data_IF_334624394133
#
_entry.id   IF_334624394133
#
_cell.length_a   1.000
_cell.length_b   1.000
_cell.length_c   1.000
_cell.angle_alpha   90.00
_cell.angle_beta   90.00
_cell.angle_gamma   90.00
#
_symmetry.space_group_name_H-M   'P 1'
#
loop_
_entity.id
_entity.type
_entity.pdbx_description
1 polymer ?
#
# COMPACT_ATOMS: atom_id res chain seq x y z
N UNK A 1 -43.72 -3.10 49.45
CA UNK A 1 -43.63 -3.51 48.00
C UNK A 1 -43.47 -2.18 47.22
N UNK A 2 -44.30 -0.88 47.53
CA UNK A 2 -43.77 0.25 46.28
C UNK A 2 -42.58 0.63 46.28
N UNK A 3 -41.67 0.07 47.22
CA UNK A 3 -40.18 0.80 47.13
C UNK A 3 -39.26 -0.45 46.52
N UNK A 4 -39.82 -1.46 46.04
CA UNK A 4 -38.90 -2.59 45.61
C UNK A 4 -39.49 -2.81 44.56
N UNK A 5 -40.30 -2.52 43.76
CA UNK A 5 -40.69 -2.41 42.44
C UNK A 5 -39.63 -1.93 41.05
N UNK A 6 -39.36 -0.45 41.63
CA UNK A 6 -38.47 0.28 41.10
C UNK A 6 -37.24 0.10 41.11
N UNK A 7 -36.89 -0.73 42.28
CA UNK A 7 -35.51 -1.45 42.24
C UNK A 7 -35.63 -2.30 41.13
N UNK A 8 -36.01 -3.31 41.31
CA UNK A 8 -36.25 -4.73 40.68
C UNK A 8 -36.40 -4.38 38.83
N UNK A 9 -37.22 -3.32 38.69
CA UNK A 9 -37.63 -2.76 37.44
C UNK A 9 -36.05 -2.32 37.02
N UNK A 10 -35.05 -1.41 37.65
CA UNK A 10 -33.76 -0.36 37.56
C UNK A 10 -33.21 -1.62 37.20
N UNK A 11 -32.82 -2.76 38.30
CA UNK A 11 -31.70 -3.95 37.93
C UNK A 11 -32.23 -4.68 36.82
N UNK A 12 -33.20 -5.41 36.32
CA UNK A 12 -33.90 -5.87 35.07
C UNK A 12 -33.33 -4.80 33.73
N UNK A 13 -33.62 -3.73 33.59
CA UNK A 13 -33.03 -2.84 32.84
C UNK A 13 -31.78 -2.45 32.55
N UNK A 14 -31.44 -2.28 33.61
CA UNK A 14 -29.61 -2.44 33.58
C UNK A 14 -28.66 -3.74 33.00
N UNK A 15 -29.92 -4.72 33.31
CA UNK A 15 -29.01 -6.45 33.23
C UNK A 15 -29.07 -6.52 32.17
N UNK A 16 -30.07 -6.12 31.36
CA UNK A 16 -30.74 -6.27 29.55
C UNK A 16 -29.34 -5.28 29.12
N UNK A 17 -29.70 -3.82 29.43
CA UNK A 17 -29.00 -3.27 28.97
C UNK A 17 -27.24 -3.87 28.92
N UNK A 18 -26.76 -3.95 30.06
CA UNK A 18 -25.39 -4.78 30.56
C UNK A 18 -25.34 -6.27 29.08
N UNK A 19 -26.21 -6.80 28.98
CA UNK A 19 -25.91 -8.09 28.31
C UNK A 19 -26.02 -7.65 26.80
N UNK A 20 -26.92 -6.35 26.16
CA UNK A 20 -27.33 -6.00 25.36
C UNK A 20 -25.58 -5.57 25.08
N UNK A 21 -24.97 -4.26 25.97
CA UNK A 21 -24.09 -3.77 25.44
C UNK A 21 -22.73 -4.57 25.09
N UNK A 22 -22.58 -5.62 26.15
CA UNK A 22 -21.81 -6.63 26.02
C UNK A 22 -22.05 -7.41 25.04
N UNK A 23 -23.19 -8.15 24.39
CA UNK A 23 -23.25 -8.67 23.15
C UNK A 23 -22.38 -8.29 22.13
N UNK A 24 -23.13 -6.63 22.13
CA UNK A 24 -22.42 -6.03 20.92
C UNK A 24 -20.52 -5.48 21.03
N UNK A 25 -19.77 -5.71 22.17
CA UNK A 25 -18.72 -5.57 22.37
C UNK A 25 -17.59 -6.82 22.11
N UNK A 26 -18.40 -8.23 22.36
CA UNK A 26 -17.98 -9.60 22.38
C UNK A 26 -17.99 -9.95 20.94
N UNK A 27 -19.41 -9.31 20.13
CA UNK A 27 -18.92 -9.64 18.53
C UNK A 27 -18.39 -8.66 17.80
N UNK A 28 -17.54 -8.96 17.03
CA UNK A 28 -16.51 -8.47 16.30
C UNK A 28 -17.53 -7.86 15.52
N UNK A 29 -18.50 -8.13 14.66
CA UNK A 29 -19.42 -7.60 13.67
C UNK A 29 -19.99 -6.73 14.16
N UNK A 30 -20.35 -6.41 15.47
CA UNK A 30 -20.70 -5.21 15.69
C UNK A 30 -20.18 -4.07 16.72
N UNK A 31 -18.78 -4.50 16.39
CA UNK A 31 -17.88 -3.27 17.24
C UNK A 31 -17.35 -1.97 16.83
N UNK A 32 -17.79 -2.06 15.28
CA UNK A 32 -18.02 -0.49 14.68
C UNK A 32 -19.00 0.06 15.41
N UNK A 33 -20.25 0.01 16.28
CA UNK A 33 -21.17 0.85 16.49
C UNK A 33 -20.32 1.32 17.52
N UNK A 34 -19.72 0.87 18.39
CA UNK A 34 -18.59 1.68 19.45
C UNK A 34 -17.58 2.79 19.01
N UNK A 35 -17.64 3.12 17.21
CA UNK A 35 -16.27 4.04 17.40
C UNK A 35 -16.77 5.06 17.15
N UNK A 36 -16.08 5.94 17.97
CA UNK A 36 -16.52 7.26 18.47
C UNK A 36 -16.61 8.40 16.80
N UNK A 37 -15.98 8.03 15.81
CA UNK A 37 -15.91 8.57 14.72
C UNK A 37 -15.53 7.82 13.71
N UNK A 38 -15.79 7.66 12.40
CA UNK A 38 -15.06 7.24 11.15
C UNK A 38 -13.52 7.00 11.22
N UNK A 39 -12.86 5.95 11.09
CA UNK A 39 -11.47 6.02 11.11
C UNK A 39 -10.85 6.53 10.19
N UNK A 40 -9.39 6.54 9.59
CA UNK A 40 -9.06 7.47 8.50
C UNK A 40 -9.02 6.34 7.15
N UNK A 41 -8.52 6.91 6.33
CA UNK A 41 -8.72 6.08 4.81
C UNK A 41 -7.47 5.50 5.02
N UNK A 42 -6.65 4.79 6.15
CA UNK A 42 -5.90 3.84 6.20
C UNK A 42 -5.82 2.88 7.17
N UNK A 43 -6.68 2.92 7.28
CA UNK A 43 -7.42 2.02 8.91
C UNK A 43 -8.41 1.79 8.34
N UNK A 44 -9.46 1.98 7.94
CA UNK A 44 -10.78 1.60 8.14
C UNK A 44 -11.11 -0.16 7.56
N UNK A 45 -10.31 -0.62 7.20
CA UNK A 45 -10.47 -2.14 7.22
C UNK A 45 -10.11 -3.03 8.50
N UNK A 46 -9.66 -2.53 9.51
CA UNK A 46 -9.31 -3.26 10.37
C UNK A 46 -10.30 -2.42 11.58
N UNK A 47 -11.06 -1.48 11.07
CA UNK A 47 -11.98 -1.42 12.50
C UNK A 47 -12.64 -1.97 13.19
N UNK A 48 -13.12 -3.39 13.03
CA UNK A 48 -13.63 -5.01 13.75
C UNK A 48 -12.70 -5.32 15.03
N UNK A 49 -11.26 -4.65 14.58
CA UNK A 49 -10.35 -5.36 15.40
C UNK A 49 -9.47 -4.01 16.23
N UNK A 50 -10.02 -3.93 17.10
CA UNK A 50 -9.70 -2.32 17.92
C UNK A 50 -8.44 -2.04 18.96
N UNK A 51 -8.30 -3.93 19.29
CA UNK A 51 -7.49 -4.03 20.32
C UNK A 51 -5.71 -4.14 18.87
N UNK A 52 -6.41 -4.06 17.45
CA UNK A 52 -4.71 -3.49 16.95
C UNK A 52 -4.46 -2.26 17.06
N UNK A 53 -5.50 -1.05 18.17
CA UNK A 53 -4.69 -0.03 18.42
C UNK A 53 -4.45 0.20 19.59
N UNK A 54 -5.68 -0.55 20.17
CA UNK A 54 -6.10 0.06 21.67
C UNK A 54 -5.45 -1.21 22.38
N UNK A 55 -5.05 -0.93 23.61
CA UNK A 55 -4.86 -1.68 24.70
C UNK A 55 -5.90 -1.57 25.52
N UNK A 56 -6.65 -2.70 26.10
CA UNK A 56 -7.61 -2.57 26.96
C UNK A 56 -7.60 -1.89 28.52
N UNK A 57 -8.11 -1.13 28.49
CA UNK A 57 -8.14 0.18 29.92
C UNK A 57 -6.91 1.10 30.10
N UNK A 58 -5.95 0.99 28.69
CA UNK A 58 -5.18 1.67 28.49
C UNK A 58 -4.69 2.62 27.54
N UNK A 59 -5.73 2.35 26.68
CA UNK A 59 -5.88 3.15 25.27
C UNK A 59 -4.69 2.87 24.31
N UNK A 60 -4.15 4.09 23.74
CA UNK A 60 -3.43 3.73 22.10
C UNK A 60 -1.67 3.52 23.13
N UNK A 61 -0.97 2.79 22.31
CA UNK A 61 0.26 2.23 22.86
C UNK A 61 1.38 2.69 21.26
N UNK A 62 2.52 3.71 21.24
CA UNK A 62 3.48 3.65 20.25
C UNK A 62 3.37 2.24 19.76
N UNK A 63 3.88 1.40 20.43
CA UNK A 63 4.58 -0.05 19.62
C UNK A 63 2.89 -0.20 18.67
N UNK A 64 1.81 -0.07 18.91
CA UNK A 64 0.65 -0.69 17.96
C UNK A 64 0.90 0.33 16.82
N UNK A 65 1.41 1.68 16.23
CA UNK A 65 1.68 1.59 15.30
C UNK A 65 3.48 1.74 14.75
N UNK A 66 4.18 1.12 15.31
CA UNK A 66 5.44 0.61 14.93
C UNK A 66 5.44 -1.03 14.41
N UNK A 67 4.42 -1.69 15.40
CA UNK A 67 4.33 -3.23 15.02
C UNK A 67 4.12 -3.59 13.32
N UNK A 68 3.50 -2.47 12.89
CA UNK A 68 2.94 -2.49 11.35
C UNK A 68 4.08 -1.54 10.55
N UNK A 69 4.36 -0.40 11.07
CA UNK A 69 4.98 0.73 10.26
C UNK A 69 6.49 0.46 10.14
N UNK A 70 7.05 0.04 11.33
CA UNK A 70 8.41 0.47 11.34
C UNK A 70 9.63 -0.43 10.02
N UNK A 71 9.04 -1.44 9.78
CA UNK A 71 9.33 -1.84 8.50
C UNK A 71 9.39 -0.60 7.40
N UNK A 72 7.90 -0.01 6.93
CA UNK A 72 7.89 1.05 5.88
C UNK A 72 8.67 2.27 6.32
N UNK A 73 9.06 2.81 7.52
CA UNK A 73 10.13 4.06 7.95
C UNK A 73 11.21 3.46 7.72
N UNK A 74 11.69 2.46 7.74
CA UNK A 74 12.96 1.65 7.43
C UNK A 74 13.63 1.86 6.10
N UNK A 75 12.54 1.52 5.82
CA UNK A 75 12.75 1.03 4.10
C UNK A 75 12.61 2.81 3.11
N UNK A 76 11.80 3.45 3.93
CA UNK A 76 11.94 4.95 3.51
C UNK A 76 12.99 6.01 3.14
N UNK A 77 13.93 5.63 4.43
CA UNK A 77 14.73 6.07 5.30
C UNK A 77 14.29 7.48 5.99
N UNK A 78 13.95 7.15 6.89
CA UNK A 78 12.79 8.28 8.09
C UNK A 78 13.80 9.55 7.65
N UNK A 79 13.12 10.38 7.30
CA UNK A 79 14.19 11.90 8.00
C UNK A 79 14.17 12.34 8.91
N UNK A 80 12.76 12.12 9.62
CA UNK A 80 12.20 12.61 11.03
C UNK A 80 12.14 11.49 12.11
N UNK A 81 13.24 10.44 12.09
CA UNK A 81 13.07 9.28 12.84
C UNK A 81 13.26 9.52 14.39
N UNK A 82 12.55 9.18 15.67
CA UNK A 82 12.04 9.18 16.54
C UNK A 82 13.69 9.30 17.38
N UNK A 83 14.69 8.79 16.78
CA UNK A 83 16.05 9.11 17.58
C UNK A 83 16.73 10.06 17.37
N UNK A 84 16.53 11.09 16.25
CA UNK A 84 16.70 12.81 16.15
C UNK A 84 16.35 13.43 17.07
N UNK A 85 15.02 13.58 17.54
CA UNK A 85 14.53 14.16 18.70
C UNK A 85 14.72 13.92 19.85
N UNK A 86 15.48 12.67 19.85
CA UNK A 86 16.24 12.10 21.35
C UNK A 86 17.40 13.11 21.49
N UNK A 87 18.19 13.78 20.65
CA UNK A 87 18.92 14.62 21.29
C UNK A 87 18.65 16.02 22.13
N UNK A 88 19.63 15.77 23.15
CA UNK A 88 18.76 17.12 24.20
C UNK A 88 19.03 18.21 23.50
N UNK A 89 19.88 18.81 22.62
CA UNK A 89 19.43 20.24 21.60
C UNK A 89 18.29 20.46 21.10
N UNK A 90 17.56 19.54 20.77
CA UNK A 90 16.23 19.31 20.43
C UNK A 90 15.25 19.23 21.36
N UNK A 91 15.26 19.80 22.95
CA UNK A 91 14.41 19.51 23.86
C UNK A 91 13.82 20.88 24.03
N UNK A 92 13.43 22.47 23.48
CA UNK A 92 12.94 23.08 23.11
C UNK A 92 11.80 23.47 21.88
N UNK A 93 12.33 22.50 20.56
CA UNK A 93 11.16 21.92 19.31
C UNK A 93 10.20 21.11 20.08
N UNK A 94 10.80 19.87 20.80
CA UNK A 94 10.23 18.72 21.11
C UNK A 94 9.19 19.04 22.33
N UNK A 95 9.54 19.90 23.18
CA UNK A 95 8.73 20.91 24.09
C UNK A 95 6.98 21.47 23.43
N UNK A 96 7.68 22.11 21.41
CA UNK A 96 6.11 22.70 21.77
C UNK A 96 5.61 20.98 20.73
N UNK A 97 6.33 20.20 20.01
CA UNK A 97 5.80 19.07 18.89
C UNK A 97 6.34 17.87 19.45
N UNK A 98 6.20 16.89 20.00
CA UNK A 98 6.65 15.71 20.19
C UNK A 98 6.57 14.68 19.01
N UNK A 99 7.53 14.83 18.31
CA UNK A 99 8.15 14.39 16.65
C UNK A 99 8.56 12.99 17.15
N UNK A 100 8.58 12.45 18.38
CA UNK A 100 9.31 11.17 18.39
C UNK A 100 7.71 10.16 18.79
N UNK A 101 6.76 10.41 18.86
CA UNK A 101 5.66 9.96 18.71
C UNK A 101 4.19 9.90 17.52
N UNK A 102 3.75 8.94 17.16
CA UNK A 102 3.32 8.76 16.32
C UNK A 102 1.86 9.66 16.42
N UNK A 103 1.13 9.40 18.14
CA UNK A 103 0.03 9.97 17.95
C UNK A 103 0.15 11.44 18.54
N UNK A 104 1.27 11.62 18.47
CA UNK A 104 1.50 13.69 18.36
C UNK A 104 0.99 13.95 17.01
N UNK A 105 1.34 13.40 16.10
CA UNK A 105 1.11 13.78 14.85
C UNK A 105 -0.47 13.29 14.34
N UNK A 106 -0.59 11.66 14.26
CA UNK A 106 -1.72 11.12 13.61
C UNK A 106 -2.86 10.56 14.85
N UNK A 107 -3.62 10.99 14.55
CA UNK A 107 -5.13 10.78 15.22
C UNK A 107 -6.04 9.54 15.14
N UNK A 108 -7.09 8.90 15.19
CA UNK A 108 -7.82 8.07 14.96
C UNK A 108 -9.07 8.64 14.86
N UNK A 109 -10.27 9.09 14.03
CA UNK A 109 -11.55 8.97 14.68
C UNK A 109 -11.68 10.53 14.46
N UNK A 110 -10.96 10.94 13.86
CA UNK A 110 -11.28 12.64 13.72
C UNK A 110 -11.32 13.58 11.79
N UNK A 111 -11.85 12.24 11.51
CA UNK A 111 -12.18 12.56 9.65
C UNK A 111 -12.06 14.51 9.37
N UNK A 112 -12.39 15.39 10.06
CA UNK A 112 -12.50 16.30 10.17
C UNK A 112 -11.37 17.47 10.14
N UNK A 113 -10.54 16.63 10.52
CA UNK A 113 -8.98 17.05 10.47
C UNK A 113 -7.76 16.44 10.09
N UNK A 114 -8.38 14.82 9.48
CA UNK A 114 -7.49 14.06 8.66
C UNK A 114 -6.96 14.60 7.45
N UNK A 115 -6.41 15.11 7.21
CA UNK A 115 -5.08 15.22 6.29
C UNK A 115 -4.87 14.28 4.95
N UNK A 116 -3.95 14.45 4.09
CA UNK A 116 -3.30 13.77 3.14
C UNK A 116 -2.30 13.50 4.10
N UNK A 117 -2.17 11.64 3.71
CA UNK A 117 -1.27 10.77 4.31
C UNK A 117 -1.76 10.69 5.94
N UNK A 118 -2.76 11.04 6.34
CA UNK A 118 -3.49 10.52 8.06
C UNK A 118 -2.94 11.84 8.77
N UNK A 119 -1.92 12.70 7.99
CA UNK A 119 -1.90 13.50 9.82
C UNK A 119 -3.04 14.51 10.13
N UNK A 120 -3.10 14.64 11.54
CA UNK A 120 -4.40 15.31 11.94
C UNK A 120 -3.93 16.63 12.60
N UNK A 121 -2.86 17.02 11.99
CA UNK A 121 -2.42 18.29 12.57
C UNK A 121 -2.29 19.57 11.32
N UNK A 122 -2.93 20.74 11.75
CA UNK A 122 -2.44 21.71 10.78
C UNK A 122 -1.29 21.88 9.72
N UNK A 123 -1.24 21.97 8.32
CA UNK A 123 -0.24 22.15 7.29
C UNK A 123 0.72 22.84 7.52
N UNK A 124 0.93 24.03 8.36
CA UNK A 124 1.69 24.74 8.98
C UNK A 124 2.75 23.76 10.12
N UNK A 125 2.42 23.01 10.76
CA UNK A 125 2.98 22.39 11.78
C UNK A 125 4.28 22.32 11.77
N UNK A 126 4.99 21.77 10.13
CA UNK A 126 6.85 22.13 10.34
C UNK A 126 6.89 23.07 10.72
N UNK A 127 6.25 24.66 10.88
CA UNK A 127 6.71 26.04 11.71
C UNK A 127 7.11 25.88 12.82
N UNK A 128 6.51 24.67 13.67
CA UNK A 128 7.01 24.79 14.79
C UNK A 128 8.15 24.63 15.20
N UNK A 129 9.04 23.82 14.32
CA UNK A 129 10.71 23.40 14.53
C UNK A 129 11.05 24.48 13.16
N UNK A 130 10.69 25.13 12.26
CA UNK A 130 11.04 25.42 11.18
C UNK A 130 10.85 26.80 10.33
N UNK A 131 10.80 27.64 11.96
CA UNK A 131 10.25 29.05 11.66
C UNK A 131 11.03 29.93 11.21
N UNK A 132 12.08 29.54 11.57
CA UNK A 132 13.16 30.69 10.99
C UNK A 132 14.03 30.17 9.90
N UNK A 133 13.80 29.22 9.41
CA UNK A 133 14.34 28.86 8.01
C UNK A 133 14.62 30.07 6.57
N UNK A 134 13.78 30.50 6.41
CA UNK A 134 13.58 32.18 5.53
C UNK A 134 15.33 32.87 6.28
N UNK A 135 15.59 32.75 7.24
CA UNK A 135 16.32 33.65 8.05
C UNK A 135 17.84 33.14 7.46
N UNK A 136 17.92 31.36 8.22
CA UNK A 136 18.61 30.71 8.07
C UNK A 136 19.34 30.30 6.80
N UNK A 137 18.22 30.39 5.66
CA UNK A 137 18.25 30.27 3.90
C UNK A 137 17.89 31.36 2.82
N UNK A 138 18.40 31.55 2.60
CA UNK A 138 18.37 33.05 1.63
C UNK A 138 16.92 32.05 0.36
N UNK A 139 17.40 30.70 -0.31
CA UNK A 139 16.32 30.55 -0.64
C UNK A 139 14.95 29.88 -0.26
N UNK A 140 14.60 30.06 1.41
CA UNK A 140 13.46 29.67 1.56
C UNK A 140 13.15 31.22 1.92
N UNK A 141 13.58 32.40 1.97
CA UNK A 141 12.94 33.69 2.01
C UNK A 141 11.79 34.01 1.39
N UNK A 142 10.79 34.68 1.74
CA UNK A 142 9.41 34.19 1.91
C UNK A 142 8.48 33.65 1.03
N UNK A 143 9.04 32.20 0.98
CA UNK A 143 8.01 30.90 0.95
C UNK A 143 7.27 31.18 2.37
N UNK A 144 5.92 30.31 1.65
CA UNK A 144 5.16 30.38 2.99
C UNK A 144 5.08 28.87 2.71
N UNK A 145 4.36 28.26 4.11
CA UNK A 145 3.77 26.85 4.55
C UNK A 145 3.73 26.31 3.42
N UNK A 146 2.43 26.46 2.45
CA UNK A 146 1.98 26.07 1.44
C UNK A 146 2.70 25.66 -0.12
N UNK A 147 3.67 26.34 0.25
CA UNK A 147 4.94 26.44 -0.99
C UNK A 147 5.95 25.19 -0.57
N UNK A 148 6.20 25.23 0.71
CA UNK A 148 7.17 23.62 2.08
C UNK A 148 6.39 23.00 1.17
N UNK A 149 4.98 22.88 1.56
CA UNK A 149 4.01 21.52 1.11
C UNK A 149 4.12 21.02 -0.18
N UNK A 150 4.60 21.94 -0.88
CA UNK A 150 4.08 21.55 -2.28
C UNK A 150 5.04 21.46 -3.29
N UNK A 151 6.60 22.23 -2.99
CA UNK A 151 7.43 22.76 -3.77
C UNK A 151 8.59 21.21 -4.40
N UNK A 152 7.67 20.54 -3.84
CA UNK A 152 8.77 18.68 -4.47
C UNK A 152 9.86 18.65 -4.06
N UNK A 153 10.31 19.53 -2.76
CA UNK A 153 11.77 19.44 -2.34
C UNK A 153 12.07 18.28 -0.98
N UNK A 154 10.94 17.91 -0.31
CA UNK A 154 11.29 17.27 0.79
C UNK A 154 9.57 16.91 1.36
N UNK A 155 9.54 15.73 1.95
CA UNK A 155 8.46 15.11 3.00
C UNK A 155 9.05 15.06 3.93
N UNK A 156 7.92 15.05 5.21
CA UNK A 156 8.56 14.44 6.63
C UNK A 156 9.50 13.48 6.51
N UNK A 157 8.48 11.66 5.85
CA UNK A 157 9.07 10.55 6.02
C UNK A 157 9.80 10.00 5.15
N UNK A 158 9.49 10.39 3.89
CA UNK A 158 10.42 9.88 2.69
C UNK A 158 10.56 10.75 1.67
N UNK A 159 12.01 10.61 1.98
CA UNK A 159 12.45 12.05 0.80
C UNK A 159 13.83 11.25 0.10
N UNK A 160 13.49 10.08 -0.10
CA UNK A 160 14.34 9.13 -1.25
C UNK A 160 14.60 9.61 -2.40
N UNK A 161 13.63 10.13 -3.24
CA UNK A 161 14.10 11.16 -4.29
C UNK A 161 13.62 12.83 -4.00
N UNK A 162 13.43 13.08 -3.42
CA UNK A 162 13.17 14.38 -2.82
C UNK A 162 14.46 15.10 -1.49
N UNK A 163 15.77 15.46 -2.27
CA UNK A 163 16.59 15.66 -1.49
C UNK A 163 17.68 16.50 -2.24
N UNK A 164 18.16 17.38 -2.07
CA UNK A 164 18.90 18.20 -2.73
C UNK A 164 20.02 18.09 -3.81
N UNK A 165 21.24 16.86 -3.29
CA UNK A 165 21.36 16.28 -4.15
C UNK A 165 21.48 15.54 -5.05
N UNK A 166 19.92 14.97 -4.86
CA UNK A 166 19.52 14.00 -5.93
C UNK A 166 18.77 14.90 -7.09
N UNK A 167 18.59 15.68 -6.61
CA UNK A 167 17.04 16.87 -7.33
C UNK A 167 18.58 17.98 -8.26
N UNK A 168 19.50 17.69 -7.79
CA UNK A 168 20.82 18.68 -8.66
C UNK A 168 21.48 17.77 -9.84
N UNK A 169 21.66 16.49 -9.09
CA UNK A 169 22.33 15.29 -9.96
C UNK A 169 21.49 15.17 -11.20
N UNK A 170 20.33 14.94 -10.99
CA UNK A 170 19.44 15.36 -11.69
C UNK A 170 18.74 16.08 -12.56
N UNK A 171 19.09 17.38 -12.15
CA UNK A 171 18.70 18.68 -13.39
C UNK A 171 19.03 18.80 -14.92
N UNK A 172 18.02 18.98 -15.68
CA UNK A 172 18.51 18.59 -16.86
C UNK A 172 17.98 17.55 -17.40
N UNK A 173 17.95 16.77 -17.19
CA UNK A 173 17.89 15.54 -17.39
C UNK A 173 16.87 15.25 -18.53
N UNK A 174 16.87 14.53 -19.76
CA UNK A 174 15.64 14.45 -20.59
C UNK A 174 14.43 14.40 -20.20
N UNK A 175 13.06 14.13 -20.57
CA UNK A 175 11.96 14.23 -20.46
C UNK A 175 11.71 12.59 -20.83
N UNK A 176 12.37 12.04 -21.48
CA UNK A 176 12.63 10.86 -22.29
C UNK A 176 14.19 9.93 -22.07
N UNK A 177 14.43 9.23 -20.49
CA UNK A 177 15.71 8.58 -20.94
C UNK A 177 16.42 7.78 -21.80
N UNK A 178 16.92 7.61 -22.72
CA UNK A 178 17.73 6.86 -23.52
C UNK A 178 18.14 5.91 -23.51
N UNK A 179 18.62 5.84 -22.57
CA UNK A 179 19.12 3.96 -21.39
C UNK A 179 18.06 3.84 -20.33
N UNK A 180 16.88 4.00 -21.03
CA UNK A 180 15.78 2.78 -20.43
C UNK A 180 16.33 1.83 -19.63
N UNK A 181 16.33 1.88 -18.29
CA UNK A 181 16.93 0.17 -17.10
C UNK A 181 16.31 -0.45 -17.76
N UNK A 182 16.28 -1.72 -18.01
CA UNK A 182 15.74 -2.94 -18.16
C UNK A 182 14.92 -3.21 -17.28
N UNK A 183 13.41 -3.37 -16.96
CA UNK A 183 12.78 -3.62 -15.91
C UNK A 183 13.16 -4.97 -15.41
N UNK A 184 13.89 -5.18 -14.27
CA UNK A 184 14.45 -6.40 -14.14
C UNK A 184 13.44 -7.67 -14.63
N UNK A 185 14.32 -8.79 -15.02
CA UNK A 185 13.26 -9.63 -15.30
C UNK A 185 13.49 -10.74 -14.02
N UNK A 186 12.24 -11.70 -13.93
CA UNK A 186 12.48 -13.00 -12.93
C UNK A 186 13.41 -14.07 -13.22
N UNK A 187 14.08 -14.86 -12.33
CA UNK A 187 14.77 -15.85 -12.44
C UNK A 187 13.94 -16.86 -13.49
N UNK A 188 14.51 -17.69 -13.93
CA UNK A 188 14.16 -19.20 -14.86
C UNK A 188 13.84 -20.29 -14.01
N UNK A 189 12.87 -20.97 -14.05
CA UNK A 189 12.76 -22.04 -13.15
C UNK A 189 13.30 -22.64 -13.39
N UNK A 190 13.57 -24.33 -12.73
CA UNK A 190 14.45 -25.72 -13.03
C UNK A 190 13.35 -26.32 -13.39
N UNK A 191 13.05 -26.98 -14.30
CA UNK A 191 12.34 -27.72 -15.04
C UNK A 191 12.48 -29.24 -15.33
N UNK A 192 13.92 -29.72 -14.25
CA UNK A 192 14.12 -31.11 -13.55
C UNK A 192 13.32 -31.56 -13.24
N UNK A 193 11.77 -31.17 -12.76
CA UNK A 193 11.06 -31.56 -11.42
C UNK A 193 9.92 -31.60 -12.26
N UNK A 194 9.83 -31.32 -13.87
CA UNK A 194 8.59 -31.25 -14.60
C UNK A 194 7.27 -32.51 -13.97
N UNK A 195 6.24 -32.03 -13.64
CA UNK A 195 5.46 -33.31 -13.50
C UNK A 195 4.50 -33.53 -15.22
N UNK A 196 4.00 -34.31 -15.40
CA UNK A 196 3.13 -34.49 -16.76
C UNK A 196 1.79 -35.20 -16.06
N UNK A 197 1.35 -35.51 -15.18
CA UNK A 197 0.26 -36.56 -14.22
C UNK A 197 -0.27 -35.78 -12.90
N UNK A 198 -1.31 -35.46 -13.14
CA UNK A 198 -1.68 -34.96 -11.81
C UNK A 198 -2.16 -35.92 -10.68
N UNK A 199 -2.07 -35.96 -9.47
CA UNK A 199 -2.34 -36.62 -7.99
C UNK A 199 -3.67 -36.23 -7.45
N UNK A 200 -4.47 -35.54 -8.09
CA UNK A 200 -5.84 -35.61 -7.74
C UNK A 200 -7.11 -36.02 -7.36
N UNK A 201 -7.82 -36.34 -6.72
CA UNK A 201 -8.89 -37.76 -6.79
C UNK A 201 -9.34 -38.15 -7.58
N UNK A 202 -10.34 -36.71 -8.36
CA UNK A 202 -10.80 -37.22 -9.30
C UNK A 202 -10.32 -36.68 -10.62
N UNK A 203 -10.31 -37.41 -11.81
CA UNK A 203 -10.09 -36.02 -12.98
C UNK A 203 -10.67 -34.15 -13.46
N UNK A 204 -9.59 -33.63 -13.31
CA UNK A 204 -10.09 -32.33 -13.08
C UNK A 204 -10.53 -32.12 -14.53
N UNK A 205 -11.31 -30.76 -14.38
CA UNK A 205 -11.84 -30.24 -15.55
C UNK A 205 -10.81 -30.38 -16.78
N UNK A 206 -10.73 -30.81 -17.98
CA UNK A 206 -9.73 -30.46 -19.03
C UNK A 206 -8.96 -29.00 -19.27
N UNK A 207 -9.95 -28.53 -18.74
CA UNK A 207 -9.13 -26.57 -18.89
C UNK A 207 -8.35 -26.88 -17.58
N UNK A 208 -8.83 -26.87 -16.64
CA UNK A 208 -8.03 -26.96 -15.15
C UNK A 208 -6.22 -27.76 -15.31
N UNK A 209 -6.80 -28.75 -16.33
CA UNK A 209 -5.34 -29.63 -16.26
C UNK A 209 -4.67 -29.09 -17.17
N UNK A 210 -4.97 -28.37 -17.96
CA UNK A 210 -4.33 -27.98 -19.17
C UNK A 210 -3.42 -26.47 -18.15
N UNK A 211 -4.59 -25.97 -17.79
CA UNK A 211 -4.09 -24.36 -17.02
C UNK A 211 -2.89 -24.86 -16.21
N UNK A 212 -3.04 -25.94 -15.16
CA UNK A 212 -2.18 -26.30 -14.11
C UNK A 212 -0.89 -26.21 -14.53
N UNK A 213 -0.84 -27.69 -15.66
CA UNK A 213 0.10 -28.33 -16.50
C UNK A 213 1.17 -27.38 -17.28
N UNK A 214 0.23 -26.24 -17.84
CA UNK A 214 1.40 -24.87 -18.17
C UNK A 214 2.13 -24.10 -17.22
N UNK A 215 1.68 -24.42 -15.73
CA UNK A 215 2.29 -23.03 -14.80
C UNK A 215 4.02 -23.81 -14.66
N UNK A 216 4.52 -22.35 -13.92
CA UNK A 216 5.73 -22.70 -13.37
C UNK A 216 5.78 -23.65 -11.88
N UNK A 217 4.74 -24.03 -11.33
CA UNK A 217 4.13 -25.08 -10.69
C UNK A 217 4.71 -26.52 -10.50
N UNK A 218 3.79 -26.59 -11.66
CA UNK A 218 3.86 -27.90 -12.25
C UNK A 218 5.82 -28.05 -12.94
N UNK A 219 5.96 -27.35 -14.04
CA UNK A 219 7.61 -27.48 -13.86
C UNK A 219 8.14 -27.12 -12.49
N UNK A 220 8.11 -26.82 -11.79
CA UNK A 220 8.95 -27.19 -10.44
C UNK A 220 8.58 -28.23 -9.12
N UNK A 221 7.55 -29.26 -9.64
CA UNK A 221 7.02 -30.20 -8.94
C UNK A 221 6.25 -30.12 -8.25
N UNK A 222 5.53 -29.16 -8.33
CA UNK A 222 4.30 -28.70 -7.16
C UNK A 222 2.82 -29.21 -7.92
N UNK A 223 2.43 -30.52 -7.46
CA UNK A 223 0.66 -30.76 -8.14
C UNK A 223 -0.32 -30.67 -7.32
N UNK A 224 -1.02 -31.13 -7.50
CA UNK A 224 -2.48 -31.05 -6.92
C UNK A 224 -2.63 -31.32 -5.66
N UNK A 225 -2.17 -32.17 -4.93
CA UNK A 225 -2.43 -32.38 -3.14
C UNK A 225 -1.17 -31.49 -2.78
N UNK A 226 -0.53 -30.86 -3.39
CA UNK A 226 0.30 -29.96 -2.76
C UNK A 226 -0.57 -28.83 -2.16
N UNK A 227 -1.51 -28.40 -2.66
CA UNK A 227 -2.27 -27.38 -2.53
C UNK A 227 -3.61 -27.62 -2.14
N UNK A 228 -3.93 -28.68 -2.73
CA UNK A 228 -5.38 -29.31 -1.95
C UNK A 228 -5.29 -30.07 -1.08
N UNK A 229 -4.32 -30.79 -0.72
CA UNK A 229 -4.41 -31.77 0.62
C UNK A 229 -3.98 -30.59 2.12
N UNK A 230 -4.98 -31.65 2.72
CA UNK A 230 -4.76 -30.61 3.94
C UNK A 230 -3.60 -31.78 4.95
N UNK A 231 -2.27 -31.21 5.18
CA UNK A 231 -1.41 -31.68 5.83
C UNK A 231 -1.56 -32.75 7.03
N UNK A 232 -2.43 -32.22 8.02
CA UNK A 232 -2.74 -32.66 9.09
C UNK A 232 -3.44 -33.93 8.90
N UNK A 233 -4.76 -34.31 7.84
CA UNK A 233 -6.05 -35.26 8.28
C UNK A 233 -5.45 -36.06 6.72
N UNK A 234 -4.93 -35.22 5.51
CA UNK A 234 -4.68 -35.94 4.45
C UNK A 234 -6.21 -35.75 3.61
N UNK A 235 -7.06 -35.00 4.22
CA UNK A 235 -7.79 -34.58 3.48
C UNK A 235 -8.19 -33.75 2.42
N UNK A 236 -8.63 -33.98 1.07
CA UNK A 236 -8.77 -32.85 0.00
C UNK A 236 -9.90 -31.70 0.05
N UNK A 237 -9.84 -30.39 -0.25
CA UNK A 237 -10.50 -29.29 0.02
C UNK A 237 -10.24 -28.75 -1.34
N UNK A 238 -11.39 -28.17 -2.03
CA UNK A 238 -11.33 -27.26 -3.11
C UNK A 238 -11.15 -25.45 -2.98
N UNK A 239 -11.61 -25.46 -1.60
CA UNK A 239 -10.66 -23.93 -0.91
C UNK A 239 -9.61 -24.35 -0.53
N UNK A 240 -8.58 -23.83 -1.17
CA UNK A 240 -6.98 -23.51 -0.60
C UNK A 240 -6.70 -22.59 -0.01
N UNK A 241 -6.54 -22.31 1.67
CA UNK A 241 -5.93 -21.28 2.30
C UNK A 241 -5.00 -20.23 1.37
N UNK A 242 -4.77 -19.12 1.93
CA UNK A 242 -3.30 -18.33 1.83
C UNK A 242 -2.26 -18.81 2.27
N UNK A 243 -2.36 -19.59 3.69
CA UNK A 243 -1.47 -19.96 3.70
C UNK A 243 -0.65 -20.99 3.27
N UNK A 244 -1.15 -21.68 2.19
CA UNK A 244 -0.91 -22.69 1.57
C UNK A 244 0.34 -22.08 0.69
N UNK A 245 0.16 -21.16 0.26
CA UNK A 245 0.94 -20.14 -0.64
C UNK A 245 2.02 -19.56 -0.06
N UNK A 246 2.05 -19.01 1.31
CA UNK A 246 3.05 -18.55 2.42
C UNK A 246 3.83 -19.60 2.42
N UNK A 247 3.61 -21.45 2.48
CA UNK A 247 4.97 -22.13 2.61
C UNK A 247 6.21 -22.38 1.66
N UNK A 248 5.51 -21.28 0.41
CA UNK A 248 6.68 -21.29 -0.65
C UNK A 248 6.98 -19.82 -0.83
N UNK A 249 6.21 -18.99 -0.45
CA UNK A 249 5.91 -17.39 -0.93
C UNK A 249 5.81 -16.46 -0.16
N UNK A 250 6.60 -16.84 1.24
CA UNK A 250 6.60 -15.83 2.41
C UNK A 250 6.63 -14.82 1.97
N UNK A 251 7.69 -14.32 1.48
CA UNK A 251 8.16 -12.78 1.59
C UNK A 251 7.30 -11.86 0.79
N UNK A 252 5.97 -12.36 -0.34
CA UNK A 252 5.19 -12.17 -0.89
C UNK A 252 4.53 -12.30 -0.35
N UNK A 253 4.00 -12.90 0.57
CA UNK A 253 2.91 -13.05 2.02
C UNK A 253 2.81 -11.99 2.74
N UNK A 254 3.97 -11.69 3.14
CA UNK A 254 4.13 -10.78 4.13
C UNK A 254 4.31 -9.36 3.32
N UNK A 255 4.54 -8.89 2.31
CA UNK A 255 4.53 -7.70 1.32
C UNK A 255 2.88 -7.77 1.24
N UNK A 256 2.60 -8.78 0.64
CA UNK A 256 0.90 -8.40 0.65
C UNK A 256 0.16 -8.38 1.74
N UNK A 257 0.77 -8.58 2.60
CA UNK A 257 -0.17 -8.34 4.07
C UNK A 257 0.33 -7.51 4.59
N UNK A 258 1.00 -6.35 4.11
CA UNK A 258 1.35 -5.18 4.56
C UNK A 258 0.68 -4.10 3.45
N UNK A 259 -0.12 -4.42 2.82
CA UNK A 259 -0.71 -3.75 1.51
C UNK A 259 -2.35 -3.67 2.44
N UNK A 260 -2.94 -2.80 1.20
CA UNK A 260 -4.91 -2.56 2.06
C UNK A 260 -5.44 -4.28 1.27
N UNK A 261 -4.35 -4.75 0.36
CA UNK A 261 -5.25 -6.04 -0.07
C UNK A 261 -5.36 -6.98 0.69
N UNK A 262 -4.27 -6.95 1.52
CA UNK A 262 -3.65 -8.06 2.67
C UNK A 262 -3.76 -8.01 4.32
N UNK A 263 -3.81 -6.57 4.11
CA UNK A 263 -3.81 -5.77 6.05
C UNK A 263 -4.65 -6.37 6.71
N UNK A 264 -5.79 -7.25 6.43
CA UNK A 264 -7.20 -8.05 7.62
C UNK A 264 -6.54 -9.09 7.73
N UNK A 265 -5.85 -9.71 6.63
CA UNK A 265 -5.22 -11.25 7.39
C UNK A 265 -4.13 -10.86 8.01
N UNK A 266 -3.52 -9.66 8.55
CA UNK A 266 -2.23 -9.50 9.43
C UNK A 266 -2.93 -9.67 10.33
N UNK A 267 -3.90 -9.05 11.12
CA UNK A 267 -4.67 -8.67 12.27
C UNK A 267 -5.65 -10.13 12.36
N UNK A 268 -5.75 -10.78 11.52
CA UNK A 268 -6.62 -12.47 11.96
C UNK A 268 -7.96 -11.74 12.08
N UNK A 269 -8.37 -10.65 10.73
CA UNK A 269 -9.69 -10.64 10.01
C UNK A 269 -9.66 -11.38 8.65
N UNK A 270 -10.90 -12.11 8.24
CA UNK A 270 -11.23 -12.70 6.72
C UNK A 270 -10.69 -11.35 5.90
N UNK A 271 -10.37 -12.37 4.74
CA UNK A 271 -9.84 -10.94 3.41
C UNK A 271 -11.09 -10.26 3.56
N UNK A 272 -10.19 -9.35 2.83
CA UNK A 272 -11.19 -7.84 2.48
C UNK A 272 -12.02 -8.46 1.28
N UNK A 273 -13.20 -8.15 1.36
CA UNK A 273 -14.31 -8.12 -0.06
C UNK A 273 -13.74 -6.76 -0.64
N UNK A 274 -13.98 -6.72 -2.14
CA UNK A 274 -13.51 -5.43 -2.87
C UNK A 274 -15.13 -4.67 -3.06
N UNK A 275 -16.15 -5.19 -1.78
CA UNK A 275 -17.57 -4.10 -1.68
C UNK A 275 -17.14 -3.42 -0.48
N UNK A 276 -16.44 -3.99 0.33
CA UNK A 276 -15.87 -3.06 1.12
C UNK A 276 -14.80 -1.95 1.38
N UNK A 277 -14.26 -2.02 -0.10
CA UNK A 277 -13.33 -0.57 -0.28
C UNK A 277 -14.28 0.68 -0.38
N UNK A 278 -13.58 1.69 0.01
CA UNK A 278 -14.09 2.72 0.04
C UNK A 278 -12.93 3.95 -1.02
N UNK A 279 -13.09 3.13 -2.74
CA UNK A 279 -12.72 3.49 -3.91
C UNK A 279 -14.14 3.11 -4.99
N UNK A 280 -13.86 3.57 -5.89
CA UNK A 280 -15.11 3.27 -7.05
C UNK A 280 -14.63 1.87 -8.18
N UNK A 281 -15.50 0.72 -7.15
CA UNK A 281 -15.69 -0.38 -7.70
C UNK A 281 -16.61 -0.71 -8.45
N UNK A 282 -16.22 -1.79 -9.24
CA UNK A 282 -17.14 -2.53 -9.91
C UNK A 282 -18.37 -3.17 -9.26
N UNK A 283 -19.35 -2.76 -9.41
CA UNK A 283 -20.35 -3.51 -8.44
C UNK A 283 -20.79 -5.38 -8.78
N UNK A 284 -20.63 -5.51 -9.73
CA UNK A 284 -20.45 -7.12 -10.07
C UNK A 284 -19.07 -7.62 -8.97
N UNK A 285 -18.32 -7.25 -8.89
CA UNK A 285 -17.13 -8.08 -7.78
C UNK A 285 -17.26 -7.58 -6.44
N UNK A 286 -18.32 -6.87 -5.99
CA UNK A 286 -18.49 -6.32 -4.68
C UNK A 286 -18.09 -7.70 -3.80
N UNK A 287 -18.49 -9.10 -3.75
CA UNK A 287 -18.74 -10.00 -3.44
C UNK A 287 -17.26 -10.83 -3.13
N UNK A 288 -16.56 -10.84 -4.22
CA UNK A 288 -15.19 -11.02 -4.35
C UNK A 288 -14.11 -10.61 -3.12
N UNK A 289 -13.89 -11.85 -2.83
CA UNK A 289 -12.47 -11.78 -1.68
C UNK A 289 -11.31 -11.44 -2.52
N UNK A 290 -10.22 -10.51 -1.74
CA UNK A 290 -8.95 -10.57 -2.31
C UNK A 290 -8.02 -11.08 -1.99
N UNK A 291 -6.94 -12.11 -2.68
CA UNK A 291 -6.14 -13.02 -2.15
C UNK A 291 -4.95 -12.98 -2.99
N UNK A 292 -4.12 -14.16 -3.27
CA UNK A 292 -3.28 -14.59 -4.37
C UNK A 292 -4.29 -15.00 -5.78
N UNK A 293 -5.26 -15.29 -5.59
CA UNK A 293 -5.31 -15.93 -6.99
C UNK A 293 -6.60 -15.04 -7.77
N UNK A 294 -6.89 -13.69 -6.56
CA UNK A 294 -7.62 -12.84 -7.15
C UNK A 294 -6.32 -11.54 -8.73
N UNK A 295 -5.38 -11.90 -8.32
CA UNK A 295 -4.48 -11.36 -9.35
C UNK A 295 -4.08 -12.45 -10.48
N UNK A 296 -3.68 -13.20 -9.85
CA UNK A 296 -2.87 -14.22 -10.33
C UNK A 296 -4.11 -15.20 -11.26
N UNK A 297 -4.86 -15.68 -11.00
CA UNK A 297 -6.45 -16.60 -11.32
C UNK A 297 -5.46 -18.11 -11.04
N UNK A 298 -6.38 -18.80 -10.39
CA UNK A 298 -5.59 -20.25 -10.61
C UNK A 298 -6.93 -20.92 -11.73
N UNK A 299 -6.31 -22.13 -12.35
CA UNK A 299 -4.71 -22.93 -12.17
C UNK A 299 -3.88 -22.50 -13.20
N UNK A 300 -3.82 -20.96 -13.78
CA UNK A 300 -2.57 -20.38 -14.75
C UNK A 300 -1.96 -19.85 -14.11
N UNK A 301 -1.93 -18.91 -12.87
CA UNK A 301 -0.93 -18.34 -12.49
C UNK A 301 -0.10 -17.45 -13.26
N UNK A 302 -1.23 -16.53 -14.07
CA UNK A 302 -0.77 -15.88 -15.28
C UNK A 302 0.21 -14.07 -14.53
N UNK A 303 1.08 -14.37 -14.89
CA UNK A 303 2.09 -13.08 -14.17
C UNK A 303 1.69 -11.80 -15.10
N UNK A 304 1.00 -11.93 -16.26
CA UNK A 304 0.58 -11.06 -17.50
C UNK A 304 -0.48 -10.82 -17.05
N UNK A 305 -1.45 -11.07 -16.26
CA UNK A 305 -3.07 -11.10 -16.52
C UNK A 305 -2.87 -10.48 -14.81
N UNK A 306 -1.79 -11.10 -13.81
CA UNK A 306 -1.71 -10.28 -12.83
C UNK A 306 -1.51 -8.64 -12.86
N UNK A 307 -0.36 -8.43 -13.83
CA UNK A 307 0.14 -7.17 -13.72
C UNK A 307 -1.27 -6.07 -14.78
N UNK A 308 -1.97 -6.49 -15.20
CA UNK A 308 -3.22 -5.31 -15.77
C UNK A 308 -4.27 -5.67 -15.36
N UNK A 309 -4.70 -6.85 -16.31
CA UNK A 309 -5.98 -7.01 -16.94
C UNK A 309 -6.97 -7.54 -15.39
N UNK A 310 -6.14 -8.04 -14.25
CA UNK A 310 -6.92 -8.54 -12.88
C UNK A 310 -6.96 -7.20 -12.44
N UNK A 311 -6.50 -6.42 -12.37
CA UNK A 311 -7.20 -4.96 -11.50
C UNK A 311 -7.97 -4.40 -12.24
N UNK A 312 -8.21 -4.49 -13.56
CA UNK A 312 -9.77 -4.15 -13.62
C UNK A 312 -10.47 -4.99 -13.83
N UNK A 313 -10.68 -6.04 -13.06
CA UNK A 313 -11.40 -7.22 -12.90
C UNK A 313 -12.43 -6.34 -11.80
N UNK A 314 -11.60 -5.51 -10.59
CA UNK A 314 -12.45 -4.73 -9.42
C UNK A 314 -12.26 -3.21 -9.30
N UNK A 315 -11.10 -2.82 -10.04
CA UNK A 315 -11.41 -1.62 -10.07
C UNK A 315 -12.39 -0.56 -11.12
N UNK A 316 -12.85 0.55 -11.17
CA UNK A 316 -13.38 1.15 -11.81
C UNK A 316 -13.65 2.52 -11.74
N UNK A 317 -12.89 3.33 -11.05
CA UNK A 317 -11.90 4.95 -10.93
C UNK A 317 -11.64 5.18 -12.26
N UNK A 318 -11.82 6.30 -12.15
CA UNK A 318 -11.37 6.90 -13.13
C UNK A 318 -10.30 6.95 -14.43
N UNK A 319 -8.91 6.89 -13.26
CA UNK A 319 -7.57 6.70 -13.76
C UNK A 319 -7.50 5.30 -13.97
N UNK A 320 -7.86 4.10 -13.67
CA UNK A 320 -7.87 2.89 -13.73
C UNK A 320 -8.85 2.64 -15.01
N UNK A 321 -9.69 3.33 -15.35
CA UNK A 321 -10.57 3.03 -16.83
C UNK A 321 -9.37 4.12 -17.80
N UNK A 322 -8.78 4.85 -17.84
CA UNK A 322 -7.92 5.50 -18.59
C UNK A 322 -6.77 4.84 -19.20
N UNK A 323 -6.44 3.81 -18.47
CA UNK A 323 -4.91 3.62 -18.34
C UNK A 323 -5.05 2.53 -19.76
N UNK A 324 -5.88 2.49 -20.37
CA UNK A 324 -6.35 1.54 -21.84
C UNK A 324 -6.20 2.61 -23.42
N UNK A 325 -6.08 4.03 -22.34
CA UNK A 325 -6.15 5.33 -23.57
C UNK A 325 -4.95 6.12 -23.24
N UNK A 326 -3.62 5.11 -22.68
CA UNK A 326 -2.36 6.14 -22.07
C UNK A 326 -1.35 5.36 -23.30
N UNK A 327 -0.57 6.09 -23.02
CA UNK A 327 0.59 5.90 -24.23
C UNK A 327 1.42 4.62 -23.29
N UNK A 328 1.40 4.34 -21.71
CA UNK A 328 1.91 3.52 -21.17
C UNK A 328 1.74 2.05 -21.92
N UNK A 329 -0.11 2.02 -21.70
CA UNK A 329 -0.81 0.72 -22.11
C UNK A 329 -0.18 0.40 -23.79
N UNK A 330 0.07 1.61 -24.85
CA UNK A 330 0.08 1.12 -25.91
C UNK A 330 1.24 0.44 -26.39
N UNK A 331 2.74 0.55 -25.27
CA UNK A 331 3.49 0.32 -25.64
C UNK A 331 3.68 -1.10 -24.60
N UNK A 332 3.18 -1.08 -23.59
CA UNK A 332 2.81 -2.62 -22.65
C UNK A 332 2.17 -3.69 -23.24
N UNK A 333 1.25 -3.19 -24.37
CA UNK A 333 0.36 -4.14 -25.43
C UNK A 333 1.84 -4.68 -26.56
N UNK A 334 2.37 -3.68 -27.08
CA UNK A 334 3.08 -4.34 -27.68
C UNK A 334 4.44 -4.96 -27.52
N UNK A 335 5.29 -4.94 -26.60
CA UNK A 335 5.95 -6.04 -25.39
C UNK A 335 5.42 -6.21 -25.31
N UNK A 336 4.05 -7.08 -24.76
CA UNK A 336 3.06 -7.95 -24.62
C UNK A 336 3.23 -8.87 -25.54
N UNK A 337 3.11 -8.35 -26.54
CA UNK A 337 3.00 -9.11 -27.69
C UNK A 337 4.04 -9.84 -28.68
N UNK A 338 4.89 -9.13 -28.09
CA UNK A 338 6.58 -9.63 -28.71
C UNK A 338 7.48 -10.48 -27.71
N UNK A 339 6.86 -10.46 -26.20
CA UNK A 339 7.20 -11.78 -24.76
C UNK A 339 8.77 -10.08 -24.31
N UNK A 340 8.85 -9.55 -24.48
CA UNK A 340 9.87 -8.53 -23.95
C UNK A 340 8.63 -7.66 -22.69
N UNK A 341 9.45 -7.33 -22.00
CA UNK A 341 8.51 -6.82 -20.51
C UNK A 341 9.58 -5.53 -20.09
N UNK A 342 9.64 -4.73 -21.63
CA UNK A 342 11.06 -3.60 -20.88
C UNK A 342 10.85 -2.17 -20.96
N UNK A 343 9.58 -2.26 -22.19
CA UNK A 343 9.47 -0.43 -22.53
C UNK A 343 7.91 -0.17 -21.71
N UNK A 344 7.37 -0.88 -22.06
CA UNK A 344 5.52 -0.98 -21.66
C UNK A 344 5.35 -0.83 -19.83
N UNK A 345 4.57 0.02 -19.27
CA UNK A 345 4.16 -0.31 -18.44
C UNK A 345 2.97 -0.77 -18.07
N UNK A 346 3.31 -1.37 -17.01
CA UNK A 346 1.62 -1.91 -16.57
C UNK A 346 1.32 -1.23 -15.47
N UNK A 347 -0.50 -1.64 -14.36
CA UNK A 347 -0.68 -1.19 -13.45
C UNK A 347 0.17 -1.88 -12.28
N UNK A 348 0.28 -3.18 -12.54
CA UNK A 348 1.75 -3.39 -11.36
C UNK A 348 3.13 -2.95 -11.73
N UNK A 349 3.02 -2.50 -12.84
CA UNK A 349 4.68 -1.71 -12.67
C UNK A 349 5.09 -0.29 -11.77
N UNK A 350 3.71 -0.04 -12.08
CA UNK A 350 3.66 1.51 -10.68
C UNK A 350 3.01 1.20 -9.65
N UNK A 351 2.28 0.26 -9.04
CA UNK A 351 1.84 0.24 -8.11
C UNK A 351 2.37 -1.00 -6.98
N UNK A 352 2.89 -2.10 -7.99
CA UNK A 352 3.70 -3.10 -7.28
C UNK A 352 5.13 -3.12 -8.01
N UNK A 353 5.67 -1.80 -7.69
CA UNK A 353 7.12 -2.18 -8.47
C UNK A 353 7.98 -3.23 -8.39
N UNK A 354 9.12 -4.00 -9.30
CA UNK A 354 10.03 -4.48 -9.31
C UNK A 354 11.49 -3.78 -8.46
N UNK A 355 11.38 -4.19 -7.13
CA UNK A 355 12.27 -4.00 -6.56
C UNK A 355 13.70 -4.84 -6.36
N UNK A 356 15.14 -4.21 -6.09
CA UNK A 356 16.08 -4.79 -6.06
C UNK A 356 16.48 -4.99 -4.53
N UNK A 357 16.20 -6.13 -3.20
CA UNK A 357 16.63 -6.26 -2.31
C UNK A 357 18.03 -7.41 -1.99
N UNK A 358 19.09 -6.91 -1.56
CA UNK A 358 20.15 -8.28 -1.38
C UNK A 358 20.54 -8.35 -3.12
N UNK A 359 20.52 -8.21 -4.06
CA UNK A 359 21.08 -8.79 -4.93
C UNK A 359 19.75 -9.46 -5.91
N UNK A 360 18.80 -9.76 -5.55
CA UNK A 360 17.56 -9.96 -5.77
C UNK A 360 16.72 -9.34 -6.11
N UNK A 361 15.90 -9.24 -7.76
CA UNK A 361 14.78 -9.33 -8.24
C UNK A 361 13.20 -9.47 -7.47
N UNK A 362 12.42 -8.57 -6.90
CA UNK A 362 11.19 -9.51 -6.32
C UNK A 362 10.33 -8.12 -6.91
N UNK A 363 8.88 -8.89 -6.69
CA UNK A 363 7.80 -7.63 -6.86
C UNK A 363 7.71 -7.46 -5.22
N UNK A 364 7.24 -6.20 -5.08
CA UNK A 364 6.81 -5.20 -3.72
C UNK A 364 5.06 -5.74 -4.18
N UNK A 365 4.80 -6.76 -2.90
CA UNK A 365 3.05 -6.87 -3.19
C UNK A 365 2.22 -5.83 -2.30
N UNK A 366 3.16 -4.67 -1.31
CA UNK A 366 2.28 -3.95 -1.10
C UNK A 366 2.45 -2.87 -1.53
N UNK A 367 1.38 -2.67 -2.28
CA UNK A 367 0.61 -1.46 -3.23
C UNK A 367 0.84 -0.29 -2.17
N UNK A 368 0.63 -0.11 -0.83
CA UNK A 368 1.21 1.28 -0.31
C UNK A 368 2.22 1.52 -0.44
N UNK A 369 2.75 0.84 -0.69
CA UNK A 369 4.62 1.31 -0.28
C UNK A 369 5.27 2.31 -1.06
N UNK A 370 4.41 2.08 -2.55
CA UNK A 370 4.45 2.75 -3.69
C UNK A 370 3.87 3.99 -3.98
N UNK A 371 2.69 4.06 -3.13
CA UNK A 371 1.34 4.69 -2.94
C UNK A 371 1.28 6.23 -2.54
N UNK A 372 1.88 6.19 -1.51
CA UNK A 372 1.62 7.18 -0.63
C UNK A 372 2.99 7.71 0.42
N UNK A 373 3.23 8.60 -0.09
CA UNK A 373 2.94 9.86 -1.04
C UNK A 373 3.28 9.19 -2.18
N UNK A 374 2.89 9.83 -3.20
CA UNK A 374 2.87 9.57 -4.82
C UNK A 374 4.48 9.29 -5.38
N UNK A 375 5.28 10.61 -4.62
CA UNK A 375 6.96 10.63 -5.19
C UNK A 375 7.15 9.95 -4.73
N UNK A 376 6.73 8.44 -4.27
CA UNK A 376 7.58 7.32 -3.62
C UNK A 376 7.66 6.09 -5.08
N UNK A 377 6.75 6.66 -6.28
CA UNK A 377 7.03 5.73 -7.46
C UNK A 377 8.20 6.10 -8.28
N UNK A 378 8.65 7.67 -8.31
CA UNK A 378 9.81 8.49 -8.55
C UNK A 378 11.14 7.34 -9.02
N UNK A 379 11.28 6.97 -7.65
CA UNK A 379 12.58 6.37 -8.07
C UNK A 379 12.09 4.85 -8.48
N UNK A 380 11.05 4.17 -8.49
CA UNK A 380 11.00 3.05 -8.72
C UNK A 380 10.64 2.40 -9.32
N UNK A 381 10.07 3.80 -10.60
CA UNK A 381 8.66 3.25 -11.70
C UNK A 381 9.43 4.33 -12.55
N UNK A 382 9.07 5.64 -12.22
CA UNK A 382 8.98 6.72 -13.29
C UNK A 382 10.66 7.05 -13.54
N UNK A 383 11.29 6.97 -13.09
CA UNK A 383 12.92 7.11 -13.62
C UNK A 383 13.78 5.91 -13.92
N UNK A 384 12.57 4.83 -14.47
CA UNK A 384 13.39 4.00 -15.44
C UNK A 384 13.38 4.58 -17.11
N UNK A 385 12.28 5.56 -16.96
CA UNK A 385 12.06 5.67 -18.86
C UNK A 385 12.05 7.45 -18.47
N UNK A 386 12.12 8.03 -17.56
CA UNK A 386 11.76 9.43 -17.14
C UNK A 386 12.51 10.30 -16.81
N UNK A 387 13.05 11.73 -17.14
CA UNK A 387 13.68 12.13 -16.69
C UNK A 387 13.57 12.63 -14.80
N UNK A 388 14.20 13.29 -13.78
CA UNK A 388 13.26 13.33 -12.57
C UNK A 388 12.08 14.56 -12.36
N UNK A 389 12.82 15.30 -13.13
CA UNK A 389 11.91 16.81 -13.67
C UNK A 389 10.60 16.47 -14.21
N UNK A 390 10.50 15.75 -15.48
CA UNK A 390 8.84 15.07 -15.83
C UNK A 390 8.69 14.37 -15.07
N UNK A 391 9.09 13.81 -14.12
CA UNK A 391 8.36 12.24 -12.76
C UNK A 391 7.94 13.26 -12.14
N UNK A 392 8.18 14.36 -11.41
CA UNK A 392 8.02 15.09 -10.23
C UNK A 392 7.01 15.58 -10.99
N UNK A 393 7.08 16.48 -11.90
CA UNK A 393 5.56 17.62 -12.60
C UNK A 393 4.92 16.62 -12.99
N UNK A 394 4.73 15.29 -13.67
CA UNK A 394 3.84 14.41 -13.93
C UNK A 394 3.22 13.74 -12.56
N UNK A 395 4.14 13.46 -11.49
CA UNK A 395 2.84 13.55 -10.20
C UNK A 395 2.52 14.33 -9.46
N UNK A 396 2.93 15.90 -9.70
CA UNK A 396 1.73 16.92 -9.03
C UNK A 396 0.91 17.34 -9.60
N UNK A 397 0.11 16.79 -10.88
CA UNK A 397 -0.61 17.09 -12.02
C UNK A 397 -1.39 16.11 -11.68
N UNK A 398 -2.59 16.81 -10.79
CA UNK A 398 -3.93 15.85 -10.29
C UNK A 398 -4.26 15.61 -11.53
N UNK A 399 -4.94 16.45 -12.37
CA UNK A 399 -5.55 16.18 -13.56
C UNK A 399 -4.86 15.08 -14.78
N UNK A 400 -3.80 15.20 -15.08
CA UNK A 400 -2.84 14.00 -15.78
C UNK A 400 -2.85 12.89 -14.85
N UNK A 401 -2.66 12.32 -13.64
CA UNK A 401 -2.84 11.00 -12.71
C UNK A 401 -4.06 10.82 -13.40
N UNK A 402 -5.27 11.57 -13.34
CA UNK A 402 -6.57 10.76 -13.50
C UNK A 402 -6.65 10.09 -15.48
N UNK A 403 -5.80 10.67 -15.90
CA UNK A 403 -5.97 10.66 -17.31
C UNK A 403 -4.93 9.70 -17.46
N UNK A 404 -4.36 9.44 -16.46
CA UNK A 404 -2.98 7.76 -16.98
C UNK A 404 -2.12 8.22 -17.71
N UNK A 405 -1.79 9.59 -17.12
CA UNK A 405 -0.43 9.86 -17.91
C UNK A 405 -0.42 10.17 -19.46
N UNK A 406 -1.57 10.71 -19.77
CA UNK A 406 -1.86 10.68 -21.50
C UNK A 406 -1.05 11.84 -22.08
N UNK A 407 -0.64 12.83 -21.49
CA UNK A 407 -0.13 13.67 -21.85
C UNK A 407 1.27 13.99 -21.40
N UNK A 408 1.79 15.14 -21.74
CA UNK A 408 2.79 15.88 -20.64
C UNK A 408 2.38 16.90 -20.03
N UNK A 409 3.21 16.41 -18.46
CA UNK A 409 2.63 17.35 -17.24
C UNK A 409 2.48 18.80 -17.83
N UNK A 410 1.37 19.37 -17.17
CA UNK A 410 1.10 21.39 -17.47
C UNK A 410 1.21 21.85 -15.94
N UNK A 411 1.59 21.00 -14.91
CA UNK A 411 2.14 21.34 -13.89
C UNK A 411 3.82 21.67 -13.59
N UNK A 412 4.43 22.50 -13.18
CA UNK A 412 6.12 22.80 -13.09
C UNK A 412 6.28 22.92 -11.46
N UNK A 413 7.10 21.98 -10.83
CA UNK A 413 7.06 21.99 -9.62
C UNK A 413 8.86 22.59 -9.43
N UNK A 414 9.62 23.91 -8.70
CA UNK A 414 10.74 24.49 -8.74
C UNK A 414 11.93 23.81 -7.89
N UNK A 415 11.40 22.56 -7.29
CA UNK A 415 12.59 21.84 -6.67
C UNK A 415 13.77 21.67 -7.29
N UNK A 416 13.89 21.45 -8.88
CA UNK A 416 15.21 21.41 -9.21
C UNK A 416 15.82 22.24 -9.61
N UNK A 417 15.07 23.55 -9.94
CA UNK A 417 15.93 24.66 -10.50
C UNK A 417 16.24 25.32 -9.20
N UNK A 418 15.07 25.73 -8.07
CA UNK A 418 15.75 26.11 -6.46
C UNK A 418 17.18 25.09 -6.47
N UNK A 419 17.21 24.16 -6.44
CA UNK A 419 18.35 23.16 -5.71
C UNK A 419 18.99 23.67 -6.74
N UNK A 420 19.60 23.88 -8.05
CA UNK A 420 19.91 24.05 -8.60
C UNK A 420 20.87 25.65 -8.96
N UNK A 421 20.41 26.36 -8.03
CA UNK A 421 20.38 27.85 -8.16
C UNK A 421 21.06 27.92 -6.59
N UNK A 422 21.30 27.46 -5.93
CA UNK A 422 22.24 27.00 -4.90
C UNK A 422 23.39 26.88 -4.69
N UNK A 423 23.94 25.77 -5.45
CA UNK A 423 25.06 25.37 -6.16
C UNK A 423 26.13 26.77 -6.72
#
# INVERSE_FOLDING_TARGET
MKIFIPIFAWLTLSTIASIFLGNELLNEELKPNFLPNDTSHGHYQIELKCDACHTPNMGIKENACIDCHQQDLKDSQDSHPANKFNDPRNFDMVAKLDGRKCITCHSEHVPHTTGKMGVTLPDNYCMECHSEIGEERESHKGLDYQTCATAGCHNYHDNRALYEDFLVKHYGEDDHLHAASEIPLNKKVDKSKALIEHDSPELPNPQILHDWSSTAHAAAGVNCRACHENEEDKTWSDKVPWQTCQKCHEEESESFQQGRHGMRLSVGLPAMKVGDARLDMKATAAHREVNCVSCHNDHRFSLRTAAMDACLKCHNDEHSLNYKKSPHFTYWRIDSAMGEFNKGVSCATCHMPRVKKHGKVKVDHNQNNNLRPNEKMIRSSCMKCHGLEFSINALADEELIQHNFNRSPQKEIPSLEWAKERE
#
